data_IF_674169330904
#
_entry.id   IF_674169330904
#
_cell.length_a   1.000
_cell.length_b   1.000
_cell.length_c   1.000
_cell.angle_alpha   90.00
_cell.angle_beta   90.00
_cell.angle_gamma   90.00
#
_symmetry.space_group_name_H-M   'P 1'
#
loop_
_entity.id
_entity.type
_entity.pdbx_description
1 polymer ?
#
# COMPACT_ATOMS: atom_id res chain seq x y z
N UNK A 1 33.14 7.23 18.97
CA UNK A 1 33.25 8.47 18.10
C UNK A 1 33.36 7.78 16.86
N UNK A 2 32.73 7.70 16.12
CA UNK A 2 32.37 7.67 14.53
C UNK A 2 31.70 8.26 14.17
N UNK A 3 32.83 9.24 13.39
CA UNK A 3 32.75 10.34 12.48
C UNK A 3 31.64 9.88 11.19
N UNK A 4 30.31 10.66 10.94
CA UNK A 4 29.84 11.47 10.34
C UNK A 4 30.05 10.67 8.51
N UNK A 5 29.60 9.90 8.41
CA UNK A 5 29.87 9.05 6.63
C UNK A 5 28.96 10.54 6.07
N UNK A 6 29.42 11.10 5.59
CA UNK A 6 28.09 11.50 4.13
C UNK A 6 27.22 10.77 3.56
N UNK A 7 26.71 10.38 3.16
CA UNK A 7 25.44 9.11 2.76
C UNK A 7 24.63 10.26 1.89
N UNK A 8 25.84 10.36 0.27
CA UNK A 8 25.44 11.35 -0.58
C UNK A 8 24.57 12.57 -0.44
N UNK A 9 25.29 13.45 0.27
CA UNK A 9 25.02 14.99 0.63
C UNK A 9 24.37 15.56 1.88
N UNK A 10 24.24 14.49 2.73
CA UNK A 10 23.36 14.67 4.00
C UNK A 10 24.32 14.46 5.10
N UNK A 11 23.95 15.85 5.44
CA UNK A 11 24.83 16.24 7.19
C UNK A 11 23.98 15.01 8.16
N UNK A 12 24.73 14.33 8.77
CA UNK A 12 23.97 13.35 9.54
C UNK A 12 24.59 13.09 11.08
N UNK A 13 23.64 14.00 11.73
CA UNK A 13 24.31 13.76 13.36
C UNK A 13 23.48 12.40 14.21
N UNK A 14 24.68 11.39 15.08
CA UNK A 14 23.60 10.40 15.38
C UNK A 14 23.78 10.43 17.12
N UNK A 15 22.63 10.64 17.90
CA UNK A 15 22.07 10.35 18.56
C UNK A 15 21.80 9.05 19.71
N UNK A 16 22.27 8.26 20.51
CA UNK A 16 22.27 7.02 21.25
C UNK A 16 21.52 6.99 21.97
N UNK A 17 20.24 8.15 22.49
CA UNK A 17 19.14 7.91 23.45
C UNK A 17 18.51 9.10 23.17
N UNK A 18 17.04 9.33 23.32
CA UNK A 18 16.31 10.37 23.32
C UNK A 18 16.85 11.68 23.68
N UNK A 19 17.20 11.52 25.29
CA UNK A 19 17.65 12.92 25.70
C UNK A 19 18.92 13.51 25.17
N UNK A 20 19.87 12.53 23.90
CA UNK A 20 20.67 13.40 23.13
C UNK A 20 20.09 13.94 22.27
N UNK A 21 19.32 13.39 21.21
CA UNK A 21 18.50 13.68 20.33
C UNK A 21 17.50 14.82 20.64
N UNK A 22 16.83 15.07 21.57
CA UNK A 22 16.39 16.32 22.10
C UNK A 22 17.66 17.40 22.19
N UNK A 23 18.52 17.38 23.19
CA UNK A 23 19.83 18.35 23.12
C UNK A 23 20.30 18.70 21.58
N UNK A 24 20.63 18.15 20.41
CA UNK A 24 20.61 18.62 18.91
C UNK A 24 19.56 19.09 18.36
N UNK A 25 18.26 18.52 18.72
CA UNK A 25 16.94 19.07 18.03
C UNK A 25 16.78 20.76 18.72
N UNK A 26 17.51 20.68 20.04
CA UNK A 26 17.08 21.99 20.50
C UNK A 26 18.91 23.06 20.32
N UNK A 27 19.36 22.62 19.62
CA UNK A 27 20.73 23.12 19.17
C UNK A 27 21.15 23.68 18.00
N UNK A 28 20.53 22.65 17.05
CA UNK A 28 21.14 22.52 15.60
C UNK A 28 19.46 22.24 15.01
N UNK A 29 19.25 23.37 13.77
CA UNK A 29 18.06 22.86 12.73
C UNK A 29 18.47 21.06 11.78
N UNK A 30 17.39 20.92 12.38
CA UNK A 30 17.53 19.29 11.97
C UNK A 30 15.90 19.35 10.85
N UNK A 31 16.69 18.63 9.75
CA UNK A 31 15.46 18.92 8.51
C UNK A 31 14.75 17.21 8.38
N UNK A 32 15.29 16.33 9.48
CA UNK A 32 14.55 15.07 9.04
C UNK A 32 15.18 14.36 10.46
N UNK A 33 14.60 13.17 11.13
CA UNK A 33 14.95 12.57 11.98
C UNK A 33 14.53 10.99 11.53
N UNK A 34 15.77 9.97 11.56
CA UNK A 34 15.35 8.98 11.62
C UNK A 34 15.65 8.20 12.97
N UNK A 35 14.54 7.79 13.53
CA UNK A 35 14.50 6.75 14.69
C UNK A 35 14.36 5.55 14.71
N UNK A 36 14.86 4.65 15.47
CA UNK A 36 14.77 3.39 16.11
C UNK A 36 13.60 3.54 16.85
N UNK A 37 12.13 2.49 16.36
CA UNK A 37 11.39 2.43 17.31
C UNK A 37 11.31 1.43 18.78
N UNK A 38 12.71 0.85 18.62
CA UNK A 38 12.72 0.44 20.63
C UNK A 38 14.69 1.32 20.39
N UNK A 39 14.36 2.24 21.17
CA UNK A 39 16.07 2.50 22.04
C UNK A 39 16.42 2.15 23.31
N UNK A 40 17.30 2.59 23.71
CA UNK A 40 17.39 2.13 25.21
C UNK A 40 17.02 2.91 26.42
N UNK A 41 16.28 3.24 26.22
CA UNK A 41 15.83 4.52 27.10
C UNK A 41 14.13 4.45 27.18
N UNK A 42 13.86 4.86 25.81
CA UNK A 42 12.52 4.77 25.74
C UNK A 42 12.14 5.02 24.44
N UNK A 43 10.64 4.21 23.98
CA UNK A 43 10.37 4.16 22.22
C UNK A 43 10.28 5.52 21.77
N UNK A 44 11.00 5.31 20.62
CA UNK A 44 11.19 6.17 19.44
C UNK A 44 9.35 7.27 19.47
N UNK A 45 7.88 6.58 19.75
CA UNK A 45 7.00 6.95 19.77
C UNK A 45 7.01 8.13 21.15
N UNK A 46 8.00 8.37 21.87
CA UNK A 46 8.30 9.49 23.09
C UNK A 46 8.99 10.35 22.65
N UNK A 47 9.97 10.26 21.30
CA UNK A 47 10.22 11.71 20.85
C UNK A 47 9.07 12.38 20.13
N UNK A 48 8.30 11.60 19.47
CA UNK A 48 7.46 12.25 18.65
C UNK A 48 6.28 12.82 19.34
N UNK A 49 6.14 12.40 20.46
CA UNK A 49 4.91 13.07 21.08
C UNK A 49 5.76 14.42 21.92
N UNK A 50 6.94 14.38 21.96
CA UNK A 50 7.95 15.41 22.64
C UNK A 50 7.67 16.39 21.39
N UNK A 51 8.06 16.29 20.65
CA UNK A 51 8.09 17.10 18.99
C UNK A 51 6.57 17.65 19.04
N UNK A 52 5.35 17.00 19.19
CA UNK A 52 4.51 17.64 19.34
C UNK A 52 4.26 18.49 20.41
N UNK A 53 4.56 18.35 21.66
CA UNK A 53 4.53 18.94 22.59
C UNK A 53 5.32 20.22 22.65
N UNK A 54 6.04 20.19 22.06
CA UNK A 54 7.02 21.10 21.79
C UNK A 54 6.92 22.18 20.42
N UNK A 55 5.93 21.81 19.52
CA UNK A 55 5.33 22.71 18.51
C UNK A 55 6.12 22.13 17.49
N UNK A 56 7.38 21.42 17.28
CA UNK A 56 8.47 21.05 16.13
C UNK A 56 7.58 20.49 15.16
N UNK A 57 7.39 20.60 14.15
CA UNK A 57 7.27 19.97 12.66
C UNK A 57 7.97 19.53 11.60
N UNK A 58 9.29 18.68 12.22
CA UNK A 58 10.56 17.69 12.19
C UNK A 58 9.69 16.98 11.31
N UNK A 59 9.72 16.32 10.47
CA UNK A 59 9.40 15.10 9.91
C UNK A 59 10.08 13.91 10.07
N UNK A 60 9.56 12.96 11.17
CA UNK A 60 10.32 11.96 11.44
C UNK A 60 9.90 10.45 10.84
N UNK A 61 10.88 9.63 10.56
CA UNK A 61 11.02 8.48 9.94
C UNK A 61 10.96 7.34 11.18
N UNK A 62 10.09 6.49 11.23
CA UNK A 62 10.61 5.12 12.59
C UNK A 62 10.98 4.26 11.51
N UNK A 63 12.41 3.27 12.34
CA UNK A 63 12.88 2.19 12.11
C UNK A 63 12.52 1.32 12.84
N UNK A 64 11.94 0.41 11.82
CA UNK A 64 11.46 -0.92 13.24
C UNK A 64 11.31 -2.52 12.54
N UNK A 65 12.16 -3.40 13.58
CA UNK A 65 11.78 -4.43 13.11
C UNK A 65 10.39 -5.57 12.93
N UNK A 66 10.44 -6.67 12.45
CA UNK A 66 9.36 -7.00 11.83
C UNK A 66 8.50 -7.29 12.96
N UNK A 67 8.30 -7.88 14.06
CA UNK A 67 8.03 -7.73 15.04
C UNK A 67 7.01 -6.81 15.70
N UNK A 68 7.37 -5.04 15.34
CA UNK A 68 6.57 -3.89 15.86
C UNK A 68 5.49 -3.57 15.22
N UNK A 69 4.78 -3.75 13.98
CA UNK A 69 3.97 -3.23 12.78
C UNK A 69 2.89 -2.34 13.94
N UNK A 70 2.35 -3.29 14.94
CA UNK A 70 1.26 -2.43 15.47
C UNK A 70 1.42 -1.25 16.47
N UNK A 71 3.27 -0.88 16.79
CA UNK A 71 3.94 0.08 17.10
C UNK A 71 4.20 1.05 15.84
N UNK A 72 4.27 0.36 15.16
CA UNK A 72 4.45 1.67 13.76
C UNK A 72 3.21 2.31 13.25
N UNK A 73 1.86 1.20 13.21
CA UNK A 73 0.87 2.52 12.78
C UNK A 73 0.56 3.19 14.21
N UNK A 74 0.62 3.02 15.45
CA UNK A 74 0.34 4.60 16.59
C UNK A 74 0.96 5.02 16.77
N UNK A 75 2.37 5.27 15.78
CA UNK A 75 3.80 6.05 15.25
C UNK A 75 3.11 7.04 14.33
N UNK A 76 2.53 6.22 13.42
CA UNK A 76 1.93 7.06 12.17
C UNK A 76 0.53 8.16 12.69
N UNK A 77 -0.21 7.51 13.73
CA UNK A 77 -1.37 8.51 14.46
C UNK A 77 -0.80 9.56 15.13
N UNK A 78 0.23 9.48 15.48
CA UNK A 78 0.90 10.44 16.13
C UNK A 78 1.87 11.37 15.50
N UNK A 79 2.06 11.21 14.22
CA UNK A 79 2.38 12.28 13.25
C UNK A 79 3.50 11.94 12.38
N UNK A 80 4.41 10.63 12.88
CA UNK A 80 5.57 10.12 12.10
C UNK A 80 5.31 10.35 10.93
N UNK A 81 5.94 10.86 9.87
CA UNK A 81 5.36 10.88 8.39
C UNK A 81 5.80 9.57 7.52
N UNK A 82 6.55 8.69 7.69
CA UNK A 82 6.60 7.19 7.51
C UNK A 82 7.40 6.18 8.40
N UNK A 83 7.68 5.30 7.83
CA UNK A 83 8.65 4.28 8.66
C UNK A 83 8.85 3.07 7.74
N UNK A 84 10.33 2.64 8.02
CA UNK A 84 11.24 1.30 7.65
C UNK A 84 11.50 0.41 8.28
N UNK A 85 10.84 -0.64 7.49
CA UNK A 85 11.25 -1.98 8.27
C UNK A 85 12.93 -2.38 8.01
N UNK A 86 13.11 -3.04 9.18
CA UNK A 86 14.38 -3.23 9.35
C UNK A 86 14.76 -5.05 8.78
N UNK A 87 15.67 -5.36 7.78
CA UNK A 87 16.91 -4.61 7.26
C UNK A 87 16.53 -3.44 6.28
N UNK A 88 16.93 -2.31 6.65
CA UNK A 88 16.98 -1.52 5.51
C UNK A 88 17.10 -1.23 4.77
N UNK A 89 16.76 -1.07 3.36
CA UNK A 89 17.19 -0.86 1.95
C UNK A 89 17.68 -0.30 2.07
N UNK A 90 19.13 0.41 1.61
CA UNK A 90 19.56 1.82 1.50
C UNK A 90 18.67 2.84 -0.06
N UNK A 91 18.46 2.27 -0.84
CA UNK A 91 17.55 3.03 -1.72
C UNK A 91 16.33 3.18 -1.70
N UNK A 92 16.03 2.30 -0.69
CA UNK A 92 14.13 2.83 -0.20
C UNK A 92 14.00 3.87 0.91
N UNK A 93 15.42 3.88 1.46
CA UNK A 93 15.71 4.77 2.84
C UNK A 93 15.96 6.14 2.02
N UNK A 94 16.59 5.90 1.46
CA UNK A 94 17.04 7.37 0.48
C UNK A 94 15.69 8.22 -0.44
N UNK A 95 14.93 7.30 -0.92
CA UNK A 95 13.54 7.50 -1.34
C UNK A 95 12.57 8.18 -0.57
N UNK A 96 12.55 7.37 0.84
CA UNK A 96 11.82 7.96 1.85
C UNK A 96 12.23 9.58 2.43
N UNK A 97 13.57 9.57 2.56
CA UNK A 97 14.03 11.04 3.31
C UNK A 97 13.70 11.83 2.11
N UNK A 98 13.49 11.82 0.58
CA UNK A 98 13.38 12.27 -0.37
C UNK A 98 11.96 12.81 -0.53
N UNK A 99 11.13 12.23 -0.26
CA UNK A 99 10.07 12.37 -0.16
C UNK A 99 9.63 13.00 1.13
N UNK A 100 10.24 13.00 2.51
CA UNK A 100 9.69 13.28 3.59
C UNK A 100 10.23 14.96 3.50
N UNK A 101 11.26 15.36 3.05
CA UNK A 101 11.34 16.23 2.67
C UNK A 101 11.48 17.36 1.65
N UNK A 102 10.78 17.14 0.66
CA UNK A 102 9.86 17.37 -0.11
C UNK A 102 8.55 17.78 0.43
N UNK A 103 7.65 17.06 1.06
CA UNK A 103 6.47 17.55 1.29
C UNK A 103 6.71 18.28 2.63
N UNK A 104 7.80 18.55 3.66
CA UNK A 104 8.07 19.84 4.52
C UNK A 104 8.03 21.24 3.92
N UNK A 105 8.84 20.68 2.87
CA UNK A 105 9.05 22.02 1.62
C UNK A 105 8.10 22.99 1.23
N UNK A 106 6.85 21.76 0.52
CA UNK A 106 6.13 22.13 0.11
C UNK A 106 5.10 22.60 0.96
N UNK A 107 4.50 22.19 2.28
CA UNK A 107 3.86 22.95 3.46
C UNK A 107 4.18 24.21 3.91
N UNK A 108 5.48 24.40 4.23
CA UNK A 108 6.51 25.46 4.54
C UNK A 108 6.65 26.58 3.18
N UNK A 109 6.30 26.36 2.12
CA UNK A 109 5.79 27.45 0.47
C UNK A 109 4.13 27.91 0.75
N UNK A 110 3.62 26.37 0.81
CA UNK A 110 2.03 27.29 1.38
C UNK A 110 1.61 27.99 2.35
N UNK A 111 2.17 28.04 3.41
CA UNK A 111 2.40 28.67 4.74
C UNK A 111 2.28 30.58 4.55
N UNK A 112 3.58 30.31 3.89
CA UNK A 112 4.07 31.50 3.44
C UNK A 112 3.59 32.71 2.05
N UNK A 113 2.75 31.71 1.52
CA UNK A 113 1.43 32.13 0.35
C UNK A 113 0.11 32.31 0.82
N UNK A 114 -0.17 31.99 2.08
CA UNK A 114 -1.06 32.20 2.73
C UNK A 114 -0.99 33.42 4.04
N UNK A 115 0.10 33.95 3.97
CA UNK A 115 0.57 35.43 4.88
C UNK A 115 0.55 36.74 3.65
N UNK A 116 0.30 36.65 2.67
CA UNK A 116 0.03 37.51 1.63
C UNK A 116 -1.06 37.77 1.08
N UNK A 117 -2.45 38.11 1.62
CA UNK A 117 -3.22 38.14 0.72
C UNK A 117 -4.35 39.10 1.52
N UNK A 118 -4.63 40.02 2.33
CA UNK A 118 -5.24 41.52 2.47
C UNK A 118 -5.21 42.03 1.82
N UNK A 119 -5.94 42.44 0.64
CA UNK A 119 -6.41 43.56 0.45
C UNK A 119 -7.22 43.85 -1.11
N UNK A 120 -8.00 43.83 -1.51
CA UNK A 120 -8.51 44.60 -2.34
C UNK A 120 -10.11 43.73 -3.41
N UNK A 121 -11.01 43.69 -2.76
CA UNK A 121 -12.45 43.99 -3.02
C UNK A 121 -13.06 44.32 -4.30
N UNK A 122 -13.13 43.72 -5.19
CA UNK A 122 -14.78 44.32 -6.67
C UNK A 122 -14.65 43.24 -7.70
N UNK A 123 -15.91 43.16 -8.07
CA UNK A 123 -16.69 41.96 -8.61
C UNK A 123 -16.73 42.84 -10.27
N UNK A 124 -16.64 41.56 -11.08
CA UNK A 124 -17.12 41.70 -12.19
C UNK A 124 -17.37 40.33 -12.90
N UNK A 125 -18.41 40.09 -13.75
CA UNK A 125 -19.05 38.95 -14.37
C UNK A 125 -19.24 39.48 -15.53
N UNK A 126 -19.15 38.79 -16.65
CA UNK A 126 -18.99 37.40 -17.65
C UNK A 126 -18.81 37.35 -18.90
N UNK A 127 -18.55 36.70 -19.84
CA UNK A 127 -18.95 36.10 -20.73
C UNK A 127 -18.20 34.82 -21.74
N UNK A 128 -18.71 34.02 -22.06
CA UNK A 128 -19.35 33.25 -23.38
C UNK A 128 -17.92 33.08 -24.17
N UNK A 129 -18.37 31.60 -24.24
CA UNK A 129 -17.42 30.38 -25.37
C UNK A 129 -17.62 30.74 -26.62
N UNK A 130 -16.90 30.50 -27.87
CA UNK A 130 -17.33 29.05 -28.27
C UNK A 130 -16.08 28.35 -29.17
N UNK A 131 -16.53 27.15 -28.93
CA UNK A 131 -16.61 25.75 -30.40
C UNK A 131 -15.52 26.26 -31.22
N UNK A 132 -14.69 24.94 -31.25
CA UNK A 132 -14.91 24.32 -32.82
C UNK A 132 -13.82 23.21 -32.59
N UNK A 133 -13.97 21.58 -32.98
CA UNK A 133 -14.38 20.57 -34.11
C UNK A 133 -12.75 20.72 -34.42
N UNK A 134 -12.25 19.04 -35.13
CA UNK A 134 -12.58 18.29 -35.88
C UNK A 134 -11.46 17.05 -35.81
N UNK A 135 -12.40 16.25 -35.42
CA UNK A 135 -11.93 14.62 -36.36
C UNK A 135 -10.79 14.48 -36.58
N UNK A 136 -10.32 13.15 -36.95
CA UNK A 136 -10.35 11.83 -37.52
C UNK A 136 -9.92 10.41 -36.88
N UNK A 137 -11.19 9.32 -37.19
CA UNK A 137 -10.93 8.12 -36.93
C UNK A 137 -10.21 7.16 -36.84
N UNK A 138 -10.47 6.21 -36.08
CA UNK A 138 -11.17 4.77 -36.47
C UNK A 138 -9.08 4.36 -36.18
N UNK A 139 -9.06 3.40 -34.95
CA UNK A 139 -9.09 1.78 -35.28
C UNK A 139 -9.35 1.23 -34.04
N UNK A 140 -10.48 0.08 -34.15
CA UNK A 140 -11.21 -0.54 -32.89
C UNK A 140 -10.10 -1.52 -32.84
N UNK A 141 -9.84 -1.35 -31.63
CA UNK A 141 -9.22 -2.98 -31.07
C UNK A 141 -9.97 -3.42 -29.92
N UNK A 142 -10.94 -4.39 -29.86
CA UNK A 142 -11.91 -4.85 -28.52
C UNK A 142 -11.11 -5.68 -27.90
N UNK A 143 -10.76 -5.30 -26.72
CA UNK A 143 -10.03 -6.36 -25.41
C UNK A 143 -11.19 -6.99 -24.93
N UNK A 144 -11.18 -8.19 -24.73
CA UNK A 144 -11.89 -9.36 -24.28
C UNK A 144 -12.34 -8.97 -22.67
N UNK A 145 -14.08 -8.72 -22.76
CA UNK A 145 -14.55 -8.80 -21.40
C UNK A 145 -13.79 -9.46 -20.18
N UNK A 146 -12.99 -9.53 -19.73
CA UNK A 146 -12.84 -10.65 -18.60
C UNK A 146 -13.98 -9.02 -17.48
N UNK A 147 -14.53 -9.95 -16.29
CA UNK A 147 -15.49 -9.26 -15.90
C UNK A 147 -14.90 -8.42 -15.10
N UNK A 148 -15.14 -7.16 -15.16
CA UNK A 148 -14.75 -5.92 -14.79
C UNK A 148 -16.24 -5.74 -13.88
N UNK A 149 -16.75 -6.26 -13.13
CA UNK A 149 -17.26 -5.59 -11.61
C UNK A 149 -16.92 -4.32 -11.34
N UNK A 150 -16.53 -2.86 -11.58
CA UNK A 150 -15.88 -1.77 -10.37
C UNK A 150 -17.15 -2.19 -9.72
N UNK A 151 -16.79 -2.23 -8.11
CA UNK A 151 -17.74 -1.87 -7.40
C UNK A 151 -17.98 -0.71 -6.95
N UNK A 152 -18.90 0.04 -7.33
CA UNK A 152 -18.96 1.59 -6.89
C UNK A 152 -19.16 1.89 -5.69
N UNK A 153 -18.95 2.59 -5.07
CA UNK A 153 -18.96 3.71 -3.66
C UNK A 153 -19.99 3.49 -2.58
N UNK A 154 -21.09 2.67 -3.36
CA UNK A 154 -22.81 2.40 -3.09
C UNK A 154 -22.50 1.12 -2.55
N UNK A 155 -21.42 0.16 -3.10
CA UNK A 155 -21.52 -1.40 -2.59
C UNK A 155 -20.59 -1.34 -1.49
N UNK A 156 -20.13 -1.02 -0.75
CA UNK A 156 -19.22 -0.73 -0.03
C UNK A 156 -19.96 -0.75 1.48
N UNK A 157 -20.43 -1.95 2.43
CA UNK A 157 -21.06 -1.70 3.34
C UNK A 157 -19.83 -2.19 4.84
N UNK A 158 -19.82 -1.19 5.94
CA UNK A 158 -18.84 -1.13 6.77
C UNK A 158 -20.04 -1.86 7.68
N UNK A 159 -19.47 -3.00 8.73
CA UNK A 159 -19.99 -3.25 9.96
C UNK A 159 -20.33 -1.93 11.01
N UNK A 160 -20.99 -1.90 11.88
CA UNK A 160 -21.02 -0.93 13.18
C UNK A 160 -20.64 -1.75 14.08
N UNK A 161 -20.45 -2.91 14.23
CA UNK A 161 -19.62 -3.73 15.62
C UNK A 161 -18.08 -2.76 15.92
N UNK A 162 -17.73 -2.99 16.98
CA UNK A 162 -16.92 -2.34 17.72
C UNK A 162 -15.30 -3.39 16.65
N UNK A 163 -15.97 -4.69 16.59
CA UNK A 163 -14.62 -5.00 15.86
C UNK A 163 -14.55 -4.34 14.24
N UNK A 164 -15.28 -4.27 13.83
CA UNK A 164 -15.59 -3.68 12.14
C UNK A 164 -15.17 -1.92 12.23
N UNK A 165 -15.73 -1.47 13.22
CA UNK A 165 -14.96 -0.19 13.47
C UNK A 165 -13.86 -0.28 13.74
N UNK A 166 -12.74 -0.71 14.65
CA UNK A 166 -11.65 -1.22 14.63
C UNK A 166 -10.71 -1.58 13.29
N UNK A 167 -11.37 -2.37 12.89
CA UNK A 167 -10.73 -3.19 11.35
C UNK A 167 -10.93 -1.68 10.43
N UNK A 168 -11.82 -1.32 10.35
CA UNK A 168 -11.83 0.03 9.21
C UNK A 168 -10.64 1.51 9.90
N UNK A 169 -10.87 1.61 10.76
CA UNK A 169 -9.62 2.24 11.29
C UNK A 169 -8.56 1.85 10.81
N UNK A 170 -8.09 0.76 10.73
CA UNK A 170 -6.72 0.40 10.46
C UNK A 170 -6.74 0.21 9.33
N UNK A 171 -8.06 -0.14 8.09
CA UNK A 171 -7.83 0.31 6.68
C UNK A 171 -7.82 1.85 6.40
N UNK A 172 -8.38 2.41 7.06
CA UNK A 172 -8.12 4.22 6.68
C UNK A 172 -6.62 4.44 7.29
N UNK A 173 -6.13 4.08 8.36
CA UNK A 173 -4.81 4.11 8.63
C UNK A 173 -3.85 3.90 7.68
N UNK A 174 -3.82 2.63 6.51
CA UNK A 174 -2.78 2.06 5.96
C UNK A 174 -3.03 2.34 4.65
N UNK A 175 -4.46 2.46 4.21
CA UNK A 175 -4.53 3.01 2.70
C UNK A 175 -3.87 4.10 2.14
N UNK A 176 -3.34 5.25 2.71
CA UNK A 176 -2.50 5.95 2.33
C UNK A 176 -0.83 5.71 2.42
N UNK A 177 -0.91 4.89 2.77
CA UNK A 177 0.68 4.51 2.43
C UNK A 177 1.19 3.45 1.20
N UNK A 178 2.33 3.19 1.31
CA UNK A 178 3.05 2.34 0.36
C UNK A 178 3.00 1.20 0.80
N UNK A 179 2.85 0.99 1.98
CA UNK A 179 2.90 -0.44 3.08
C UNK A 179 2.09 -1.67 1.77
N UNK A 180 2.99 -3.21 1.89
CA UNK A 180 2.34 -4.79 1.76
C UNK A 180 1.68 -4.35 2.94
N UNK A 181 0.19 -5.06 2.21
CA UNK A 181 -0.58 -5.06 3.55
C UNK A 181 -1.13 -6.79 3.41
N UNK A 182 -1.11 -7.51 4.31
CA UNK A 182 -1.97 -9.05 5.00
C UNK A 182 -2.99 -9.04 5.07
N UNK A 183 -3.94 -9.59 4.94
CA UNK A 183 -5.08 -9.70 5.04
C UNK A 183 -5.06 -11.04 5.48
N UNK A 184 -4.92 -11.75 6.86
CA UNK A 184 -5.56 -13.10 7.53
C UNK A 184 -6.97 -12.92 7.81
N UNK A 185 -7.69 -14.12 7.56
CA UNK A 185 -9.26 -14.42 8.33
C UNK A 185 -9.38 -15.94 7.26
N UNK A 186 -10.67 -16.01 8.24
CA UNK A 186 -11.09 -17.59 7.33
C UNK A 186 -11.84 -16.97 5.81
N UNK A 187 -11.86 -17.97 5.25
CA UNK A 187 -12.61 -18.35 3.88
C UNK A 187 -14.25 -17.19 4.27
N UNK A 188 -14.47 -16.41 3.30
CA UNK A 188 -15.71 -15.63 3.42
C UNK A 188 -15.55 -14.76 3.90
N UNK A 189 -14.84 -14.53 4.90
CA UNK A 189 -14.58 -13.48 5.71
C UNK A 189 -14.67 -11.44 4.91
N UNK A 190 -14.75 -11.91 3.72
CA UNK A 190 -14.82 -10.11 3.15
C UNK A 190 -13.37 -10.43 2.36
N UNK A 191 -12.28 -10.81 2.64
CA UNK A 191 -10.93 -10.30 2.54
C UNK A 191 -10.64 -9.54 1.27
N UNK A 192 -11.28 -9.77 0.13
CA UNK A 192 -11.37 -8.88 -1.49
C UNK A 192 -11.84 -7.85 -0.94
N UNK A 193 -13.25 -7.81 -0.40
CA UNK A 193 -13.53 -6.57 -0.14
C UNK A 193 -12.98 -5.11 0.41
N UNK A 194 -12.33 -5.59 2.03
CA UNK A 194 -11.54 -5.00 2.65
C UNK A 194 -10.18 -4.48 1.51
N UNK A 195 -9.78 -5.56 0.41
CA UNK A 195 -8.27 -4.97 -0.72
C UNK A 195 -9.13 -4.31 -1.19
N UNK A 196 -9.99 -4.05 -1.89
CA UNK A 196 -10.96 -2.95 -2.67
C UNK A 196 -11.01 -1.42 -2.18
N UNK A 197 -10.87 -1.75 -0.71
CA UNK A 197 -11.53 -0.09 0.17
C UNK A 197 -9.99 -0.01 0.42
N UNK A 198 -9.38 -0.62 0.72
CA UNK A 198 -7.66 -0.21 0.79
C UNK A 198 -7.10 0.41 -0.36
N UNK A 199 -7.73 -0.44 -1.32
CA UNK A 199 -7.32 0.67 -2.52
C UNK A 199 -7.86 1.68 -3.29
N UNK A 200 -9.07 1.91 -2.83
CA UNK A 200 -10.04 2.99 -2.96
C UNK A 200 -9.81 4.09 -2.25
N UNK A 201 -9.43 4.23 -0.73
CA UNK A 201 -8.91 4.94 0.33
C UNK A 201 -7.24 5.09 -0.42
N UNK A 202 -6.51 5.02 -1.45
CA UNK A 202 -4.94 5.07 -1.50
C UNK A 202 -4.51 6.20 -1.95
N UNK A 203 -3.49 6.46 -2.05
CA UNK A 203 -3.26 7.56 -3.00
C UNK A 203 -3.09 7.16 -4.73
N UNK A 204 -3.60 5.88 -5.18
CA UNK A 204 -3.62 4.98 -6.20
C UNK A 204 -5.30 4.90 -6.78
N UNK A 205 -6.02 5.26 -6.10
CA UNK A 205 -7.27 5.01 -5.82
C UNK A 205 -7.92 4.82 -7.91
N UNK A 206 -7.17 6.45 -8.49
CA UNK A 206 -7.83 6.21 -9.57
C UNK A 206 -6.61 5.38 -11.10
N UNK A 207 -5.82 4.18 -9.86
CA UNK A 207 -4.86 3.68 -10.89
C UNK A 207 -5.53 1.98 -10.65
N UNK A 208 -5.00 1.21 -11.83
CA UNK A 208 -5.45 0.01 -11.89
C UNK A 208 -5.55 -0.85 -10.58
N UNK A 209 -6.25 -2.05 -10.39
CA UNK A 209 -6.85 -2.58 -9.51
C UNK A 209 -6.68 -3.81 -10.25
N UNK A 210 -5.58 -4.93 -9.76
CA UNK A 210 -5.96 -6.34 -10.29
C UNK A 210 -5.36 -7.19 -8.83
N UNK A 211 -6.63 -8.12 -9.27
CA UNK A 211 -7.06 -9.02 -8.58
C UNK A 211 -6.43 -10.41 -9.11
N UNK A 212 -6.24 -11.30 -8.56
CA UNK A 212 -5.45 -12.83 -8.33
C UNK A 212 -5.95 -13.63 -7.89
N UNK A 213 -6.31 -14.66 -7.50
CA UNK A 213 -6.64 -15.69 -6.79
C UNK A 213 -5.70 -16.81 -7.38
N UNK A 214 -4.66 -16.54 -6.19
CA UNK A 214 -3.45 -17.89 -6.57
C UNK A 214 -4.09 -19.36 -5.78
N UNK A 215 -5.19 -19.85 -5.59
CA UNK A 215 -5.51 -20.90 -5.68
C UNK A 215 -6.60 -21.45 -7.27
N UNK A 216 -7.05 -20.70 -7.50
CA UNK A 216 -7.84 -20.71 -9.17
C UNK A 216 -6.70 -20.98 -10.29
N UNK A 217 -5.93 -20.57 -10.05
CA UNK A 217 -4.48 -21.19 -10.93
C UNK A 217 -3.72 -21.99 -10.88
N UNK A 218 -3.81 -22.73 -11.98
CA UNK A 218 -3.01 -24.22 -12.05
C UNK A 218 -1.14 -23.81 -11.87
N UNK A 219 -0.26 -24.54 -10.96
CA UNK A 219 0.91 -23.96 -10.91
C UNK A 219 1.86 -24.00 -12.20
N UNK A 220 1.48 -24.33 -13.22
CA UNK A 220 2.30 -24.85 -14.39
C UNK A 220 2.17 -22.94 -14.77
N UNK A 221 0.74 -22.48 -14.93
CA UNK A 221 0.65 -21.44 -15.80
C UNK A 221 0.46 -19.94 -14.77
N UNK A 222 1.29 -20.87 -13.01
CA UNK A 222 1.13 -19.59 -13.07
C UNK A 222 2.59 -18.45 -13.30
N UNK A 223 3.71 -18.76 -13.11
CA UNK A 223 4.26 -17.64 -13.58
C UNK A 223 4.09 -16.67 -15.11
N UNK A 224 3.19 -17.73 -15.84
CA UNK A 224 2.92 -17.02 -17.02
C UNK A 224 1.84 -15.69 -16.59
N UNK A 225 0.64 -16.19 -16.08
CA UNK A 225 -0.07 -15.23 -14.80
C UNK A 225 -0.12 -13.76 -14.34
N UNK A 226 1.05 -14.00 -13.39
CA UNK A 226 1.68 -13.03 -12.86
C UNK A 226 2.60 -12.28 -13.70
N UNK A 227 3.65 -12.97 -14.48
CA UNK A 227 4.96 -12.24 -15.10
C UNK A 227 4.71 -11.99 -16.89
N UNK A 228 3.50 -12.58 -17.24
CA UNK A 228 3.53 -13.07 -18.62
C UNK A 228 4.75 -13.74 -19.37
N UNK A 229 4.63 -13.92 -20.71
CA UNK A 229 5.47 -14.70 -21.14
C UNK A 229 5.58 -14.14 -22.75
N UNK A 230 6.56 -14.60 -23.34
CA UNK A 230 6.88 -14.36 -24.51
C UNK A 230 6.27 -15.40 -25.61
N UNK A 231 6.02 -15.24 -26.96
CA UNK A 231 5.69 -16.32 -27.77
C UNK A 231 6.78 -17.31 -27.91
N UNK A 232 6.46 -19.02 -27.72
CA UNK A 232 7.39 -19.64 -27.81
C UNK A 232 7.97 -19.98 -26.37
N UNK A 233 7.99 -19.75 -25.35
CA UNK A 233 8.04 -19.67 -23.94
C UNK A 233 8.41 -21.51 -23.25
N UNK A 234 6.94 -22.10 -23.67
CA UNK A 234 6.41 -23.16 -23.68
C UNK A 234 6.01 -23.68 -24.65
N UNK A 235 5.16 -25.23 -24.31
CA UNK A 235 4.40 -25.80 -25.24
C UNK A 235 2.56 -24.98 -24.96
N UNK A 236 2.34 -24.37 -26.11
CA UNK A 236 0.90 -23.93 -25.90
C UNK A 236 0.85 -22.27 -25.78
N UNK A 237 2.88 -21.96 -25.77
CA UNK A 237 2.21 -20.17 -26.01
C UNK A 237 2.33 -19.74 -27.07
N UNK A 238 1.74 -19.51 -27.81
CA UNK A 238 1.12 -19.52 -29.25
C UNK A 238 1.30 -17.66 -29.91
N UNK A 239 1.05 -16.88 -28.60
CA UNK A 239 1.15 -15.22 -28.53
C UNK A 239 1.68 -14.87 -27.05
N UNK A 240 2.50 -13.57 -27.60
CA UNK A 240 2.98 -13.14 -26.39
C UNK A 240 1.45 -12.78 -25.26
N UNK A 241 1.69 -12.44 -23.80
CA UNK A 241 1.20 -12.32 -23.20
C UNK A 241 1.64 -11.68 -22.30
N UNK A 242 0.72 -10.43 -21.55
CA UNK A 242 1.22 -9.32 -20.34
C UNK A 242 0.71 -10.21 -19.44
N UNK A 243 1.33 -10.07 -18.40
CA UNK A 243 1.58 -10.30 -16.76
C UNK A 243 0.60 -9.61 -16.15
N UNK A 244 0.20 -9.57 -14.89
CA UNK A 244 -0.94 -9.29 -13.80
C UNK A 244 -0.18 -7.80 -13.32
N UNK A 245 1.33 -8.06 -13.16
CA UNK A 245 2.46 -7.10 -12.85
C UNK A 245 2.47 -6.13 -13.26
N UNK A 246 2.37 -6.58 -15.23
CA UNK A 246 2.74 -4.98 -16.12
C UNK A 246 0.44 -4.30 -16.11
N UNK A 247 0.21 -5.58 -15.78
CA UNK A 247 -1.76 -4.52 -15.68
C UNK A 247 -1.72 -3.91 -14.52
N UNK A 248 -1.11 -4.22 -13.47
CA UNK A 248 -1.42 -3.54 -12.19
C UNK A 248 0.36 -2.38 -11.91
N UNK A 249 0.57 -2.19 -13.20
CA UNK A 249 1.39 -0.83 -13.23
C UNK A 249 1.02 0.69 -12.52
N UNK A 250 1.54 0.71 -11.71
CA UNK A 250 1.41 2.03 -11.17
C UNK A 250 -0.06 1.89 -10.09
N UNK A 251 -0.67 0.71 -9.91
CA UNK A 251 -1.54 0.71 -9.12
C UNK A 251 -1.59 -0.39 -8.04
N UNK A 252 -2.70 -0.83 -7.77
CA UNK A 252 -2.45 -2.59 -6.87
C UNK A 252 -2.90 -3.72 -7.54
N UNK A 253 -2.08 -4.04 -6.85
CA UNK A 253 -2.33 -5.71 -6.60
C UNK A 253 -2.60 -6.59 -5.73
N UNK A 254 -3.60 -7.57 -5.99
CA UNK A 254 -4.48 -8.23 -4.70
C UNK A 254 -3.75 -9.24 -5.14
N UNK A 255 -3.31 -10.44 -4.12
CA UNK A 255 -3.27 -11.74 -4.41
C UNK A 255 -3.98 -12.48 -3.17
N UNK A 256 -4.88 -13.00 -3.93
CA UNK A 256 -5.88 -13.70 -2.86
C UNK A 256 -5.29 -15.09 -2.45
N UNK A 257 -5.62 -15.92 -1.36
CA UNK A 257 -4.73 -17.09 -1.11
C UNK A 257 -3.52 -17.17 -1.38
N UNK A 258 -2.59 -16.36 -0.99
CA UNK A 258 -0.82 -16.81 -1.30
C UNK A 258 -0.50 -17.52 -1.40
N UNK A 259 -1.10 -18.18 0.01
CA UNK A 259 -0.32 -19.88 0.74
C UNK A 259 -0.03 -20.56 -0.44
N UNK A 260 -0.78 -20.59 -1.77
CA UNK A 260 -1.30 -21.29 -2.41
C UNK A 260 -0.06 -21.55 -3.77
N UNK A 261 0.45 -20.41 -3.54
CA UNK A 261 1.88 -20.30 -4.64
C UNK A 261 2.85 -21.27 -4.25
N UNK A 262 3.03 -21.77 -5.68
CA UNK A 262 4.27 -22.36 -5.66
C UNK A 262 6.06 -21.70 -5.34
N UNK A 263 6.66 -22.64 -5.11
CA UNK A 263 7.86 -22.30 -4.34
C UNK A 263 8.66 -21.27 -5.85
N UNK A 264 8.66 -21.57 -7.03
CA UNK A 264 9.30 -20.74 -7.98
C UNK A 264 8.59 -19.13 -8.28
N UNK A 265 7.15 -19.40 -7.73
CA UNK A 265 6.48 -17.91 -8.34
C UNK A 265 7.19 -17.24 -7.04
N UNK A 266 7.14 -17.90 -5.90
CA UNK A 266 7.55 -16.84 -4.71
C UNK A 266 8.66 -16.17 -5.09
N UNK A 267 10.02 -17.06 -5.00
CA UNK A 267 11.39 -16.89 -5.52
C UNK A 267 11.26 -15.20 -6.63
N UNK A 268 9.83 -15.45 -7.83
CA UNK A 268 9.60 -14.48 -8.73
C UNK A 268 9.16 -13.38 -8.27
N UNK A 269 8.47 -13.38 -7.04
CA UNK A 269 7.22 -12.16 -6.84
C UNK A 269 8.21 -11.51 -5.37
N UNK A 270 8.99 -12.27 -4.89
CA UNK A 270 10.13 -11.51 -4.04
C UNK A 270 11.06 -10.74 -5.07
N UNK A 271 11.30 -10.99 -5.86
CA UNK A 271 12.55 -10.54 -6.61
C UNK A 271 11.52 -8.92 -7.64
N UNK A 272 10.22 -8.73 -7.53
CA UNK A 272 9.35 -8.08 -8.29
C UNK A 272 9.06 -7.15 -7.04
N UNK A 273 9.09 -7.47 -6.01
CA UNK A 273 8.93 -6.43 -4.54
C UNK A 273 10.11 -5.95 -4.53
N UNK A 274 11.32 -6.52 -4.41
CA UNK A 274 12.82 -6.18 -4.11
C UNK A 274 12.99 -5.21 -5.06
N UNK A 275 13.25 -5.76 -6.21
CA UNK A 275 13.94 -5.29 -7.83
C UNK A 275 12.94 -4.38 -8.03
N UNK A 276 11.33 -4.20 -7.81
CA UNK A 276 10.84 -2.89 -8.83
C UNK A 276 10.78 -3.69 -10.28
N UNK A 277 11.23 -5.12 -10.59
CA UNK A 277 11.79 -5.34 -12.22
C UNK A 277 10.92 -6.87 -12.03
N UNK A 278 9.98 -7.22 -13.09
CA UNK A 278 9.71 -8.84 -13.30
C UNK A 278 10.52 -9.06 -14.79
N UNK A 279 10.22 -9.80 -15.12
CA UNK A 279 11.05 -11.12 -16.29
C UNK A 279 9.89 -11.94 -16.70
N UNK A 280 9.05 -11.69 -18.13
CA UNK A 280 8.71 -12.56 -18.66
C UNK A 280 8.74 -13.83 -18.73
N UNK A 281 8.04 -14.94 -19.02
CA UNK A 281 8.33 -16.14 -19.08
C UNK A 281 9.26 -16.63 -20.78
N UNK A 282 9.96 -16.69 -20.46
CA UNK A 282 10.94 -17.36 -21.86
C UNK A 282 11.65 -15.39 -22.19
N UNK A 283 11.74 -14.97 -21.69
CA UNK A 283 12.45 -13.32 -21.77
C UNK A 283 13.39 -13.09 -21.22
N UNK A 284 14.59 -12.79 -21.71
CA UNK A 284 16.06 -11.97 -20.85
C UNK A 284 15.69 -10.84 -20.61
N UNK A 285 14.78 -10.05 -21.01
CA UNK A 285 14.39 -8.47 -21.37
C UNK A 285 13.63 -8.55 -19.58
N UNK A 286 14.36 -7.34 -19.13
CA UNK A 286 13.52 -6.48 -17.37
C UNK A 286 12.30 -5.75 -17.72
N UNK A 287 11.29 -5.92 -17.32
CA UNK A 287 9.91 -4.72 -17.04
C UNK A 287 10.00 -4.05 -15.85
N UNK A 288 10.14 -2.68 -15.97
CA UNK A 288 10.01 -2.30 -14.47
C UNK A 288 8.62 -1.96 -14.12
N UNK A 289 8.23 -2.18 -12.83
CA UNK A 289 6.94 -1.90 -12.19
C UNK A 289 7.37 -1.31 -11.07
N UNK A 290 6.08 -0.40 -11.06
CA UNK A 290 5.63 0.06 -9.63
C UNK A 290 4.34 -0.28 -8.77
N UNK A 291 3.63 -1.43 -8.26
CA UNK A 291 2.64 -1.82 -7.48
C UNK A 291 2.95 -1.47 -6.20
N UNK A 292 1.68 -1.64 -5.83
CA UNK A 292 1.31 -1.68 -4.19
C UNK A 292 0.59 -3.07 -3.79
N UNK A 293 1.33 -3.94 -3.52
CA UNK A 293 0.97 -5.15 -2.54
C UNK A 293 -0.35 -5.30 -1.58
N UNK A 294 -1.31 -6.05 -2.06
CA UNK A 294 -2.32 -6.08 -1.21
C UNK A 294 -2.50 -7.59 -1.00
N UNK A 295 -1.90 -8.23 0.02
CA UNK A 295 -2.16 -10.06 -0.38
C UNK A 295 -3.39 -10.88 0.62
N UNK A 296 -4.31 -11.31 0.63
CA UNK A 296 -4.55 -12.24 1.74
C UNK A 296 -4.72 -13.96 1.56
N UNK A 297 -4.83 -14.33 2.80
CA UNK A 297 -4.67 -15.63 2.97
C UNK A 297 -5.60 -16.03 4.24
N UNK A 298 -6.23 -17.57 4.21
CA UNK A 298 -7.12 -18.11 5.52
C UNK A 298 -5.67 -18.92 6.20
N UNK A 299 -4.63 -19.41 5.60
CA UNK A 299 -3.55 -20.01 6.29
C UNK A 299 -2.72 -19.36 7.10
N UNK A 300 -2.20 -20.23 8.07
CA UNK A 300 -1.00 -20.19 8.70
C UNK A 300 -0.09 -20.34 7.92
N UNK A 301 1.05 -18.61 7.67
CA UNK A 301 1.90 -18.68 6.73
C UNK A 301 3.42 -19.15 7.54
N UNK A 302 3.07 -18.48 9.14
CA UNK A 302 4.45 -19.29 9.89
C UNK A 302 4.60 -20.55 9.50
N UNK A 303 3.42 -21.58 9.69
CA UNK A 303 3.28 -23.05 10.14
C UNK A 303 3.65 -23.56 8.54
N UNK A 304 3.95 -22.69 7.52
CA UNK A 304 4.12 -23.10 6.02
C UNK A 304 5.49 -22.93 6.12
N UNK A 305 5.44 -21.76 6.61
CA UNK A 305 7.32 -21.39 6.96
C UNK A 305 8.37 -22.79 7.27
N UNK A 306 7.32 -23.03 8.58
CA UNK A 306 7.86 -24.22 9.56
C UNK A 306 8.02 -25.69 8.63
N UNK A 307 7.01 -25.99 7.68
CA UNK A 307 7.01 -26.81 7.10
C UNK A 307 7.51 -26.62 5.32
N UNK A 308 8.31 -25.67 5.20
CA UNK A 308 9.10 -25.21 3.54
C UNK A 308 8.12 -24.83 2.63
N UNK A 309 7.11 -24.76 3.20
CA UNK A 309 6.60 -24.89 1.56
C UNK A 309 5.96 -23.42 1.68
N UNK A 310 6.25 -21.87 2.54
CA UNK A 310 6.34 -20.91 2.13
C UNK A 310 7.90 -20.34 2.62
N UNK A 311 8.13 -19.27 1.65
CA UNK A 311 9.62 -18.60 2.25
C UNK A 311 9.54 -17.48 3.39
N UNK A 312 10.40 -17.36 4.07
CA UNK A 312 10.49 -16.57 5.23
C UNK A 312 10.61 -14.98 4.97
N UNK A 313 11.94 -15.27 3.49
CA UNK A 313 11.91 -13.89 3.51
C UNK A 313 10.77 -13.15 2.19
N UNK A 314 10.08 -14.11 1.89
CA UNK A 314 9.24 -13.46 1.11
C UNK A 314 7.59 -12.67 2.76
N UNK A 315 7.90 -13.95 3.26
CA UNK A 315 6.75 -13.59 4.39
C UNK A 315 7.35 -12.25 4.80
N UNK A 316 8.20 -11.95 4.75
CA UNK A 316 8.61 -11.19 5.65
C UNK A 316 8.04 -9.54 4.79
N UNK A 317 8.67 -9.58 3.56
CA UNK A 317 8.31 -8.57 2.62
C UNK A 317 6.38 -8.26 2.19
N UNK A 318 5.66 -9.49 2.49
CA UNK A 318 4.48 -9.11 2.35
C UNK A 318 3.46 -8.55 3.26
N UNK A 319 4.03 -8.87 4.69
CA UNK A 319 3.59 -8.87 6.07
C UNK A 319 4.36 -7.67 6.55
N UNK A 320 4.14 -6.18 5.74
CA UNK A 320 4.55 -5.24 6.62
C UNK A 320 3.46 -4.74 7.36
N UNK A 321 2.19 -4.98 7.19
CA UNK A 321 1.13 -4.70 8.13
C UNK A 321 0.27 -6.01 8.07
N UNK A 322 -0.14 -6.17 8.67
CA UNK A 322 -1.86 -7.27 8.84
C UNK A 322 -2.87 -6.71 9.53
N UNK A 323 -3.54 -6.82 8.68
CA UNK A 323 -4.92 -6.85 9.21
C UNK A 323 -5.70 -8.68 9.50
N UNK A 324 -6.27 -8.24 10.63
CA UNK A 324 -6.88 -9.62 10.91
C UNK A 324 -8.72 -9.35 10.55
N UNK A 325 -9.03 -10.01 9.77
CA UNK A 325 -10.70 -10.52 9.54
C UNK A 325 -11.73 -10.92 10.50
N UNK A 326 -12.20 -10.28 11.66
CA UNK A 326 -13.13 -10.71 12.67
C UNK A 326 -14.21 -11.58 11.92
N UNK A 327 -14.58 -12.45 12.23
CA UNK A 327 -15.45 -13.73 12.08
C UNK A 327 -16.99 -13.15 11.96
N UNK A 328 -17.56 -13.65 11.83
CA UNK A 328 -19.17 -12.88 11.47
C UNK A 328 -19.69 -13.58 12.89
N UNK A 329 -19.51 -14.75 13.64
CA UNK A 329 -19.61 -14.97 14.71
C UNK A 329 -19.24 -14.35 16.10
N UNK A 330 -18.22 -13.20 15.66
CA UNK A 330 -17.41 -12.21 16.84
C UNK A 330 -17.97 -11.08 16.53
N UNK A 331 -19.18 -10.75 15.53
CA UNK A 331 -19.48 -9.15 15.29
C UNK A 331 -20.87 -9.18 15.00
N UNK A 332 -22.03 -10.08 15.60
CA UNK A 332 -22.69 -10.09 15.84
C UNK A 332 -24.02 -9.76 15.37
N UNK A 333 -23.81 -8.41 16.21
CA UNK A 333 -24.57 -6.85 15.68
C UNK A 333 -24.53 -6.96 14.38
N UNK A 334 -23.52 -7.28 13.59
CA UNK A 334 -23.54 -7.18 12.24
C UNK A 334 -24.44 -7.79 10.95
N UNK A 335 -24.63 -8.70 11.75
CA UNK A 335 -25.62 -10.35 11.22
C UNK A 335 -26.57 -9.66 10.06
N UNK A 336 -27.70 -8.81 10.82
CA UNK A 336 -29.07 -8.54 10.43
C UNK A 336 -28.47 -7.25 8.94
N UNK A 337 -27.28 -6.57 9.71
CA UNK A 337 -26.99 -5.20 8.65
C UNK A 337 -26.73 -5.76 7.45
N UNK A 338 -25.45 -6.84 7.55
CA UNK A 338 -25.33 -8.22 6.47
C UNK A 338 -26.40 -8.59 5.28
N UNK A 339 -27.27 -9.02 6.12
CA UNK A 339 -28.43 -9.85 5.14
C UNK A 339 -29.40 -9.37 4.75
N UNK A 340 -29.83 -8.01 5.53
CA UNK A 340 -30.52 -6.66 4.54
C UNK A 340 -29.80 -6.24 3.69
N UNK A 341 -28.35 -5.77 3.52
CA UNK A 341 -27.63 -5.43 2.14
C UNK A 341 -27.85 -6.27 1.18
N UNK A 342 -27.30 -7.62 1.57
CA UNK A 342 -27.12 -8.59 0.53
C UNK A 342 -28.84 -9.13 -0.01
N UNK A 343 -29.64 -9.03 0.93
CA UNK A 343 -31.14 -8.97 0.01
C UNK A 343 -31.64 -8.27 -0.52
N UNK A 344 -31.41 -6.71 -0.02
CA UNK A 344 -31.55 -5.78 -1.01
C UNK A 344 -31.06 -6.03 -2.08
N UNK A 345 -29.55 -6.01 -2.30
CA UNK A 345 -28.80 -6.14 -3.83
C UNK A 345 -29.64 -7.27 -4.79
N UNK A 346 -29.92 -8.73 -3.86
CA UNK A 346 -30.20 -9.49 -4.80
C UNK A 346 -31.92 -9.20 -5.63
N UNK A 347 -32.64 -8.27 -4.71
CA UNK A 347 -33.77 -8.12 -5.30
C UNK A 347 -33.46 -6.62 -6.13
N UNK A 348 -32.87 -5.98 -6.54
CA UNK A 348 -32.15 -4.66 -7.35
C UNK A 348 -31.94 -5.40 -8.51
N UNK A 349 -30.92 -6.58 -8.52
CA UNK A 349 -30.39 -7.85 -9.68
C UNK A 349 -31.81 -8.42 -10.23
N UNK A 350 -32.76 -8.82 -9.56
CA UNK A 350 -33.88 -8.93 -9.78
C UNK A 350 -35.02 -8.71 -10.78
N UNK A 351 -35.06 -7.20 -10.40
CA UNK A 351 -35.67 -6.05 -10.75
C UNK A 351 -35.06 -5.70 -11.99
N UNK A 352 -33.85 -5.33 -12.21
CA UNK A 352 -33.31 -5.39 -13.36
C UNK A 352 -33.21 -5.95 -14.43
N UNK A 353 -33.51 -7.31 -14.50
CA UNK A 353 -33.36 -8.77 -15.35
C UNK A 353 -35.01 -8.69 -16.21
N UNK A 354 -36.34 -7.91 -15.04
CA UNK A 354 -37.63 -7.57 -15.87
C UNK A 354 -37.72 -6.59 -17.00
#
# INVERSE_FOLDING_TARGET
>A
TRRSSDLKGFQVTSASNIARAQKHIESETVDLILSDLRLPDKDGIDLLKWLGEHGLQIPLIIMTGYADIQSAVQTMKLGACDYIAKPVNPDELLKKIGEALNASSSALKQMMHSSRTDDAFTPNRPSVSPKQTMHSDKMKNQPLKGAEGSLSSSDFLEGESDAAKQLYNYVKLVSPTNMSVLINGASGTGKEYVAHRIHQLSKRADQPFVAIDCGSIPKELAASEFFGHIKGAFTGALTDKTGAFVEANGGTIFLDEIGNLSYEVQIQLLRALQERKIRPVGSNKEISVDIRLVSATNENLEQAIEKGAFREDLYHRINEFTLRMPQLKDRREDILLFANFFLDQANREMEDRK
#
